data_IF_974668049453
#
_entry.id   IF_974668049453
#
_cell.length_a   1.000
_cell.length_b   1.000
_cell.length_c   1.000
_cell.angle_alpha   90.00
_cell.angle_beta   90.00
_cell.angle_gamma   90.00
#
_symmetry.space_group_name_H-M   'P 1'
#
loop_
_entity.id
_entity.type
_entity.pdbx_description
1 polymer ?
#
# COMPACT_ATOMS: atom_id res chain seq x y z
N UNK A 1 28.40 31.74 2.84
CA UNK A 1 28.05 30.56 2.79
C UNK A 1 26.55 30.72 3.33
N UNK A 2 25.55 30.00 1.29
CA UNK A 2 23.86 30.45 1.15
C UNK A 2 23.62 28.73 1.90
N UNK A 3 23.34 28.48 2.96
CA UNK A 3 22.60 27.59 2.76
C UNK A 3 20.99 27.86 3.06
N UNK A 4 20.44 26.91 1.86
CA UNK A 4 19.30 27.27 1.41
C UNK A 4 18.32 26.43 2.77
N UNK A 5 17.25 27.23 3.03
CA UNK A 5 16.72 26.47 4.44
C UNK A 5 16.13 25.30 4.02
N UNK A 6 16.46 24.21 4.83
CA UNK A 6 15.67 22.64 4.62
C UNK A 6 14.41 23.28 3.94
N UNK A 7 13.72 21.60 3.47
CA UNK A 7 12.30 21.79 2.78
C UNK A 7 11.33 21.09 3.59
N UNK A 8 9.74 21.99 3.08
CA UNK A 8 8.93 21.18 4.35
C UNK A 8 9.05 19.64 3.71
N UNK A 9 9.01 18.42 4.73
CA UNK A 9 8.84 17.09 4.40
C UNK A 9 7.49 16.79 3.85
N UNK A 10 7.61 15.97 2.88
CA UNK A 10 6.33 15.49 2.06
C UNK A 10 6.57 14.00 2.26
N UNK A 11 5.18 13.31 2.23
CA UNK A 11 5.00 12.03 1.73
C UNK A 11 4.30 11.89 0.37
N UNK A 12 5.24 11.22 -0.42
CA UNK A 12 4.98 10.46 -1.95
C UNK A 12 4.24 9.37 -1.82
N UNK A 13 4.41 8.22 -0.97
CA UNK A 13 4.01 7.14 -1.01
C UNK A 13 4.43 5.98 0.29
N UNK A 14 3.26 5.30 0.56
CA UNK A 14 3.44 4.37 1.80
C UNK A 14 3.74 3.03 1.41
N UNK A 15 4.24 2.06 2.21
CA UNK A 15 3.98 0.62 1.77
C UNK A 15 2.46 -0.33 1.99
N UNK A 16 2.83 1.29 3.38
CA UNK A 16 0.75 0.17 4.46
C UNK A 16 -0.02 1.48 4.28
N UNK A 17 -1.07 1.15 4.53
CA UNK A 17 -2.11 2.02 4.48
C UNK A 17 -2.16 1.61 6.09
N UNK A 18 -2.62 0.27 6.51
CA UNK A 18 -3.30 -0.21 7.80
C UNK A 18 -2.33 -1.24 8.13
N UNK A 19 -2.57 -1.71 9.48
CA UNK A 19 -1.92 -2.64 9.92
C UNK A 19 -2.46 -3.05 11.43
N UNK A 20 -2.46 -4.42 11.90
CA UNK A 20 -3.33 -4.85 13.12
C UNK A 20 -2.94 -3.98 14.48
N UNK A 21 -4.05 -3.91 15.20
CA UNK A 21 -3.51 -3.26 16.48
C UNK A 21 -1.89 -3.05 17.34
N UNK A 22 -1.89 -4.02 17.18
CA UNK A 22 -0.57 -4.63 17.87
C UNK A 22 0.95 -3.88 17.27
N UNK A 23 0.65 -3.41 16.27
CA UNK A 23 1.76 -2.78 15.04
C UNK A 23 2.80 -3.76 14.96
N UNK A 24 3.94 -3.14 14.66
CA UNK A 24 5.14 -4.31 14.52
C UNK A 24 5.98 -4.54 13.43
N UNK A 25 4.87 -4.21 12.10
CA UNK A 25 5.00 -3.88 10.77
C UNK A 25 5.66 -2.90 10.64
N UNK A 26 7.12 -3.21 9.71
CA UNK A 26 8.12 -2.45 8.90
C UNK A 26 7.25 -1.88 7.88
N UNK A 27 7.33 -0.47 8.21
CA UNK A 27 6.86 0.32 6.84
C UNK A 27 7.48 1.59 5.96
N UNK A 28 7.57 1.12 4.84
CA UNK A 28 8.23 1.77 3.86
C UNK A 28 7.84 3.78 3.58
N UNK A 29 8.40 4.40 3.45
CA UNK A 29 7.78 6.08 3.11
C UNK A 29 9.15 6.50 1.90
N UNK A 30 8.34 6.61 0.98
CA UNK A 30 8.62 7.24 0.17
C UNK A 30 8.87 8.97 0.03
N UNK A 31 9.02 10.25 0.06
CA UNK A 31 9.28 11.16 -0.03
C UNK A 31 9.95 12.10 -0.55
N UNK A 32 10.19 13.62 0.74
CA UNK A 32 11.12 14.46 0.04
C UNK A 32 11.70 14.86 1.37
N UNK A 33 13.03 15.87 1.11
CA UNK A 33 13.11 16.53 2.88
C UNK A 33 13.20 15.58 3.96
N UNK A 34 13.67 14.79 4.16
CA UNK A 34 14.05 13.93 5.40
C UNK A 34 15.57 13.93 5.62
N UNK A 35 15.58 14.59 7.07
CA UNK A 35 17.13 15.06 7.44
C UNK A 35 17.31 13.72 8.43
N UNK A 36 18.56 14.14 8.87
CA UNK A 36 18.75 12.94 10.47
C UNK A 36 17.86 13.11 11.68
N UNK A 37 17.07 14.23 11.66
CA UNK A 37 16.17 14.42 12.57
C UNK A 37 14.37 13.95 12.35
N UNK A 38 14.64 13.13 11.40
CA UNK A 38 13.44 12.76 10.76
C UNK A 38 12.83 12.23 11.67
N UNK A 39 11.30 12.10 12.10
CA UNK A 39 10.36 10.93 13.48
C UNK A 39 9.07 11.03 12.30
N UNK A 40 8.76 9.63 12.26
CA UNK A 40 7.46 9.92 12.16
C UNK A 40 5.94 9.62 13.12
N UNK A 41 5.24 10.53 12.79
CA UNK A 41 4.22 10.80 14.23
C UNK A 41 2.78 10.04 13.70
N UNK A 42 2.33 9.63 14.69
CA UNK A 42 1.30 9.22 14.46
C UNK A 42 0.09 9.37 15.44
N UNK A 43 -1.29 9.92 14.87
CA UNK A 43 -2.18 10.63 16.28
C UNK A 43 -3.51 10.68 15.83
N UNK A 44 -4.48 10.58 16.77
CA UNK A 44 -5.33 10.75 16.88
C UNK A 44 -6.12 11.37 17.44
N UNK A 45 -7.14 12.21 17.25
CA UNK A 45 -7.97 13.49 18.11
C UNK A 45 -7.40 14.70 17.54
N UNK A 46 -8.25 15.78 17.96
CA UNK A 46 -6.93 16.89 17.99
C UNK A 46 -6.24 17.36 19.19
N UNK A 47 -5.13 17.69 19.18
CA UNK A 47 -4.18 18.15 20.47
C UNK A 47 -4.83 18.64 21.56
N UNK A 48 -4.66 18.08 22.97
CA UNK A 48 -5.16 19.16 23.91
C UNK A 48 -7.25 18.64 24.15
N UNK A 49 -7.60 17.77 23.44
CA UNK A 49 -8.84 16.76 23.66
C UNK A 49 -8.56 15.67 24.66
N UNK A 50 -9.51 15.89 25.55
CA UNK A 50 -9.68 14.28 25.76
C UNK A 50 -9.71 13.45 25.10
N UNK A 51 -8.95 11.59 24.95
CA UNK A 51 -8.85 10.59 24.25
C UNK A 51 -8.21 11.29 23.17
N UNK A 52 -7.19 12.42 23.11
CA UNK A 52 -6.27 12.58 21.99
C UNK A 52 -4.93 11.27 22.36
N UNK A 53 -4.46 10.84 21.18
CA UNK A 53 -3.29 10.17 21.31
C UNK A 53 -1.90 10.63 19.73
N UNK A 54 -1.05 10.14 20.87
CA UNK A 54 0.02 10.50 19.89
C UNK A 54 1.10 9.75 20.10
N UNK A 55 1.90 9.38 19.08
CA UNK A 55 3.03 8.50 18.76
C UNK A 55 4.22 9.13 18.23
N UNK A 56 5.24 8.95 18.40
CA UNK A 56 6.71 9.31 17.61
C UNK A 56 7.15 7.84 17.45
N UNK A 57 8.03 8.00 16.55
CA UNK A 57 8.87 6.61 15.93
C UNK A 57 9.68 7.03 15.02
N UNK A 58 11.21 6.64 15.51
CA UNK A 58 12.43 6.78 14.97
C UNK A 58 12.25 6.06 14.00
N UNK A 59 12.81 6.54 12.53
CA UNK A 59 13.51 5.87 11.38
C UNK A 59 14.53 4.38 11.93
N UNK A 60 14.60 3.85 11.27
CA UNK A 60 15.90 2.82 10.93
C UNK A 60 17.07 4.09 10.29
N UNK A 61 18.46 4.45 11.28
CA UNK A 61 19.36 5.32 11.17
C UNK A 61 19.77 4.97 9.33
N UNK A 62 20.24 3.87 9.53
CA UNK A 62 20.70 3.09 8.19
C UNK A 62 19.65 2.93 6.79
N UNK A 63 18.18 3.13 7.41
CA UNK A 63 17.65 3.15 6.00
C UNK A 63 16.82 4.55 6.03
N UNK A 64 17.40 5.65 6.84
CA UNK A 64 17.00 7.20 6.54
C UNK A 64 17.71 7.52 5.41
N UNK A 65 16.92 8.25 4.39
CA UNK A 65 17.87 9.20 3.17
C UNK A 65 16.65 10.06 3.13
N UNK A 66 17.26 10.97 2.47
CA UNK A 66 16.15 12.13 2.24
C UNK A 66 15.21 11.87 1.15
N UNK A 67 15.17 10.75 0.52
CA UNK A 67 14.32 10.68 -0.34
C UNK A 67 12.92 9.38 0.27
N UNK A 68 13.73 8.60 1.72
CA UNK A 68 12.61 7.87 2.02
C UNK A 68 13.30 7.35 3.20
N UNK A 69 12.13 6.74 4.03
CA UNK A 69 12.76 5.96 5.34
C UNK A 69 12.00 4.83 5.26
N UNK A 70 12.64 3.46 6.71
CA UNK A 70 11.87 2.92 7.07
C UNK A 70 11.82 2.90 8.46
N UNK A 71 10.64 2.88 9.04
CA UNK A 71 10.53 2.66 10.22
C UNK A 71 8.69 1.30 10.91
N UNK A 72 9.35 0.81 12.33
CA UNK A 72 8.45 0.42 12.84
C UNK A 72 7.27 0.85 13.00
N UNK A 73 6.09 0.26 12.61
CA UNK A 73 4.62 0.72 13.13
C UNK A 73 4.74 0.69 14.44
N UNK A 74 4.14 1.58 15.49
CA UNK A 74 4.01 1.26 16.81
C UNK A 74 2.34 0.31 17.22
N UNK A 75 2.43 -0.16 18.55
CA UNK A 75 1.03 -0.52 18.75
C UNK A 75 0.06 0.83 19.22
N UNK A 76 -1.14 0.66 18.74
CA UNK A 76 -2.10 1.16 19.05
C UNK A 76 -2.20 1.53 20.58
N UNK A 77 -3.00 2.41 21.06
CA UNK A 77 -3.41 2.97 22.28
C UNK A 77 -3.91 1.65 22.78
N UNK A 78 -4.88 1.35 22.14
CA UNK A 78 -5.33 0.07 22.72
C UNK A 78 -5.39 -1.02 21.66
N UNK A 79 -4.83 -2.38 21.47
CA UNK A 79 -5.15 -3.37 20.79
C UNK A 79 -6.05 -4.22 20.75
N UNK A 80 -7.17 -4.12 21.89
CA UNK A 80 -8.19 -4.87 21.55
C UNK A 80 -9.29 -4.40 21.38
N UNK A 81 -9.07 -3.18 20.13
CA UNK A 81 -10.37 -2.80 19.40
C UNK A 81 -11.30 -3.46 18.44
N UNK A 82 -12.44 -3.23 18.37
CA UNK A 82 -13.18 -4.22 17.42
C UNK A 82 -13.94 -3.71 16.25
N UNK A 83 -13.47 -2.22 16.06
CA UNK A 83 -13.73 -1.92 14.70
C UNK A 83 -12.52 -1.22 13.77
N UNK A 84 -12.13 -1.08 13.07
CA UNK A 84 -11.01 -0.32 12.76
C UNK A 84 -11.05 0.89 12.55
N UNK A 85 -9.75 1.81 13.21
CA UNK A 85 -9.11 3.03 14.07
C UNK A 85 -8.33 3.76 12.57
N UNK A 86 -9.27 4.90 12.57
CA UNK A 86 -8.13 6.16 11.43
C UNK A 86 -7.59 6.86 11.80
N UNK A 87 -5.99 7.20 12.36
CA UNK A 87 -5.35 8.02 12.68
C UNK A 87 -4.78 8.80 11.38
N UNK A 88 -4.20 9.55 11.77
CA UNK A 88 -2.94 10.56 11.35
C UNK A 88 -2.14 9.95 11.33
N UNK A 89 -1.27 10.08 10.42
CA UNK A 89 -0.10 9.57 9.81
C UNK A 89 1.28 11.05 9.39
N UNK A 90 2.09 11.85 9.74
CA UNK A 90 2.62 12.69 9.81
C UNK A 90 4.31 12.24 9.66
N UNK A 91 4.91 13.54 9.11
CA UNK A 91 6.85 13.02 9.03
C UNK A 91 6.92 14.39 9.07
N UNK A 92 7.73 14.40 11.08
CA UNK A 92 8.35 15.36 11.41
C UNK A 92 9.97 15.44 11.16
N UNK A 93 10.12 16.70 10.23
CA UNK A 93 11.69 16.83 9.70
C UNK A 93 12.12 18.56 10.32
N UNK A 94 13.45 18.22 11.22
CA UNK A 94 13.74 19.81 11.24
C UNK A 94 12.68 20.72 11.52
N UNK A 95 11.67 20.46 12.95
CA UNK A 95 10.67 21.00 13.62
C UNK A 95 9.69 21.46 12.62
N UNK A 96 9.36 20.61 10.92
CA UNK A 96 8.55 21.24 10.18
C UNK A 96 7.76 19.81 9.81
N UNK A 97 6.50 19.90 9.87
CA UNK A 97 5.17 18.51 9.39
C UNK A 97 5.06 18.66 8.24
N UNK A 98 4.36 17.30 7.65
CA UNK A 98 4.23 16.97 6.24
C UNK A 98 2.76 17.26 6.35
N UNK A 99 1.91 17.20 5.49
CA UNK A 99 0.52 17.25 4.95
C UNK A 99 0.27 15.58 6.03
N UNK A 100 -0.67 15.76 6.58
CA UNK A 100 -1.33 14.31 7.40
C UNK A 100 -2.08 13.40 6.33
N UNK A 101 -1.04 12.36 6.25
CA UNK A 101 -2.35 11.30 5.70
C UNK A 101 -3.13 9.82 6.66
N UNK A 102 -4.03 9.40 5.89
CA UNK A 102 -4.38 8.52 6.71
C UNK A 102 -3.98 7.13 6.86
N UNK A 103 -4.30 6.58 7.97
CA UNK A 103 -3.24 5.61 8.24
C UNK A 103 -4.71 4.53 9.46
N UNK A 104 -4.65 3.31 9.01
CA UNK A 104 -5.75 2.22 9.49
C UNK A 104 -4.98 1.43 11.08
N UNK A 105 -5.41 1.67 11.73
CA UNK A 105 -4.95 0.07 12.68
C UNK A 105 -6.57 -0.84 13.08
N UNK A 106 -6.01 -2.09 12.52
CA UNK A 106 -7.34 -3.76 12.07
C UNK A 106 -7.84 -3.93 13.68
N UNK A 107 -8.36 -4.68 13.91
CA UNK A 107 -8.77 -5.45 14.97
C UNK A 107 -7.73 -6.84 14.47
N UNK A 108 -7.52 -7.38 15.76
CA UNK A 108 -7.01 -8.60 15.53
C UNK A 108 -7.63 -10.13 15.24
N UNK A 109 -6.85 -10.27 14.14
CA UNK A 109 -7.85 -11.09 13.29
C UNK A 109 -8.40 -10.77 12.14
N UNK A 110 -8.34 -9.65 12.08
CA UNK A 110 -9.18 -8.57 10.60
C UNK A 110 -7.62 -8.89 9.74
N UNK A 111 -7.85 -9.63 8.38
CA UNK A 111 -7.34 -9.75 7.05
C UNK A 111 -6.91 -8.32 6.77
N UNK A 112 -5.51 -7.49 6.64
CA UNK A 112 -5.56 -6.19 5.54
C UNK A 112 -6.12 -6.08 4.55
N UNK A 113 -6.69 -7.00 3.84
CA UNK A 113 -7.36 -7.32 2.70
C UNK A 113 -8.94 -6.50 2.69
N UNK A 114 -9.68 -6.81 4.14
CA UNK A 114 -11.04 -6.70 4.91
C UNK A 114 -11.42 -5.10 4.63
N UNK A 115 -10.05 -4.35 4.99
CA UNK A 115 -10.30 -2.51 5.41
C UNK A 115 -11.19 -2.02 3.91
N UNK A 116 -11.31 -2.36 3.16
CA UNK A 116 -11.46 -2.43 2.08
C UNK A 116 -13.35 -1.77 1.71
N UNK A 117 -14.14 -1.64 2.52
CA UNK A 117 -15.43 -1.48 2.11
C UNK A 117 -16.69 -2.84 2.33
N UNK A 118 -17.60 -2.78 2.93
CA UNK A 118 -18.89 -3.73 2.16
C UNK A 118 -19.90 -3.18 1.70
N UNK A 119 -19.47 -4.25 0.52
CA UNK A 119 -20.26 -4.34 -0.93
C UNK A 119 -21.82 -4.71 -0.10
N UNK A 120 -23.01 -4.01 -0.31
CA UNK A 120 -24.29 -4.56 0.52
C UNK A 120 -24.49 -5.93 -0.43
N UNK A 121 -24.19 -6.97 0.12
CA UNK A 121 -24.61 -7.97 -0.24
C UNK A 121 -25.97 -8.21 -0.20
N UNK A 122 -26.69 -8.58 -1.72
CA UNK A 122 -28.25 -8.68 -1.58
C UNK A 122 -28.23 -10.30 -1.55
N UNK A 123 -29.27 -10.84 -1.32
CA UNK A 123 -29.69 -12.04 -1.04
C UNK A 123 -30.54 -12.48 -1.76
N UNK A 124 -30.43 -13.69 -2.68
CA UNK A 124 -31.45 -14.20 -2.92
C UNK A 124 -30.75 -15.90 -3.77
N UNK A 125 -31.20 -17.08 -3.20
CA UNK A 125 -30.87 -18.60 -3.55
C UNK A 125 -31.68 -18.69 -4.78
N UNK A 126 -31.21 -19.27 -5.67
CA UNK A 126 -31.94 -20.38 -6.80
C UNK A 126 -31.32 -21.07 -6.95
N UNK A 127 -31.39 -22.41 -7.34
CA UNK A 127 -30.91 -23.69 -7.83
C UNK A 127 -30.30 -23.95 -8.83
N UNK A 128 -29.34 -24.92 -8.96
CA UNK A 128 -28.64 -25.23 -10.38
C UNK A 128 -29.16 -25.50 -11.74
N UNK A 129 -28.71 -24.85 -13.31
CA UNK A 129 -28.62 -25.52 -13.82
C UNK A 129 -27.21 -25.23 -14.85
N UNK A 130 -26.55 -26.03 -15.12
CA UNK A 130 -25.39 -26.07 -16.24
C UNK A 130 -26.56 -26.02 -17.81
N UNK A 131 -25.57 -24.99 -18.32
CA UNK A 131 -25.80 -24.75 -19.52
C UNK A 131 -24.43 -24.17 -20.26
N UNK A 132 -23.46 -24.31 -21.13
CA UNK A 132 -22.74 -23.72 -21.85
C UNK A 132 -22.91 -22.86 -23.22
N UNK A 133 -23.12 -21.20 -22.96
CA UNK A 133 -23.44 -20.71 -24.03
C UNK A 133 -22.60 -19.97 -24.35
N UNK A 134 -21.90 -19.56 -25.50
CA UNK A 134 -20.82 -18.62 -25.80
C UNK A 134 -21.12 -17.52 -25.89
N UNK A 135 -20.27 -16.38 -25.75
CA UNK A 135 -20.78 -14.91 -25.62
C UNK A 135 -20.75 -14.56 -27.22
N UNK A 136 -22.15 -14.24 -27.38
CA UNK A 136 -22.59 -13.37 -28.52
C UNK A 136 -22.23 -11.55 -28.05
N UNK A 137 -21.08 -11.43 -29.04
CA UNK A 137 -20.70 -10.01 -28.55
C UNK A 137 -21.57 -9.37 -29.49
N UNK A 138 -22.38 -8.02 -29.26
CA UNK A 138 -23.06 -7.21 -30.06
C UNK A 138 -22.62 -6.57 -31.16
N UNK A 139 -22.44 -7.04 -31.98
CA UNK A 139 -21.93 -5.89 -33.00
C UNK A 139 -22.71 -4.40 -33.49
N UNK A 140 -22.70 -3.38 -32.71
CA UNK A 140 -22.57 -2.02 -33.63
C UNK A 140 -22.37 -1.20 -32.60
N UNK A 141 -21.48 0.05 -33.12
CA UNK A 141 -21.53 1.20 -32.09
C UNK A 141 -21.22 1.87 -33.57
N UNK A 142 -22.33 2.11 -34.28
CA UNK A 142 -22.19 3.11 -35.52
C UNK A 142 -21.36 4.41 -34.93
N UNK A 143 -20.43 5.11 -35.02
CA UNK A 143 -20.49 6.58 -34.94
C UNK A 143 -18.87 7.02 -35.65
N UNK A 144 -17.87 6.22 -35.31
CA UNK A 144 -16.30 6.57 -35.86
C UNK A 144 -15.91 4.90 -36.59
N UNK A 145 -15.74 5.26 -38.25
CA UNK A 145 -14.90 4.09 -38.31
C UNK A 145 -13.02 4.03 -38.41
N UNK A 146 -12.71 2.56 -36.99
CA UNK A 146 -11.99 1.89 -36.69
C UNK A 146 -12.25 0.72 -36.50
N UNK A 147 -11.43 -0.25 -37.08
CA UNK A 147 -11.00 -1.79 -36.85
C UNK A 147 -10.68 -1.68 -35.66
N UNK A 148 -10.95 -2.47 -34.03
CA UNK A 148 -10.60 -2.85 -32.85
C UNK A 148 -9.98 -4.19 -33.37
N UNK A 149 -8.58 -4.25 -33.68
CA UNK A 149 -7.93 -6.25 -33.54
C UNK A 149 -7.60 -5.92 -31.87
N UNK A 150 -8.27 -7.38 -31.72
CA UNK A 150 -7.96 -8.04 -30.50
C UNK A 150 -6.76 -8.78 -30.78
N UNK A 151 -5.62 -8.93 -29.49
CA UNK A 151 -4.40 -10.10 -29.40
C UNK A 151 -5.27 -11.23 -28.91
N UNK A 152 -5.33 -12.47 -29.11
CA UNK A 152 -5.26 -13.57 -28.13
C UNK A 152 -4.42 -14.15 -28.18
N UNK A 153 -4.92 -14.07 -26.22
CA UNK A 153 -4.18 -14.93 -24.94
C UNK A 153 -4.26 -16.20 -25.34
N UNK A 154 -2.53 -16.93 -25.91
CA UNK A 154 -2.84 -18.46 -25.43
C UNK A 154 -2.06 -18.17 -24.53
N UNK A 155 -2.30 -18.87 -22.86
CA UNK A 155 -1.64 -19.49 -21.93
C UNK A 155 -1.22 -21.30 -22.67
N UNK A 156 -0.48 -21.43 -22.48
CA UNK A 156 -0.29 -23.45 -21.73
C UNK A 156 -0.22 -23.52 -20.78
N UNK A 157 0.00 -24.47 -19.61
CA UNK A 157 0.57 -24.83 -18.17
C UNK A 157 1.57 -25.75 -18.24
N UNK A 158 1.86 -25.71 -17.41
CA UNK A 158 2.40 -26.72 -16.89
C UNK A 158 3.51 -27.39 -17.80
N UNK A 159 4.79 -27.95 -17.16
CA UNK A 159 5.82 -29.09 -17.08
C UNK A 159 7.55 -28.85 -15.77
N UNK A 160 7.16 -29.85 -15.14
CA UNK A 160 8.11 -29.72 -14.40
C UNK A 160 9.59 -30.46 -14.72
N UNK A 161 10.81 -29.79 -13.89
CA UNK A 161 12.07 -30.51 -13.23
C UNK A 161 12.77 -31.69 -14.78
N UNK A 162 13.83 -31.56 -15.60
CA UNK A 162 15.16 -32.08 -14.69
C UNK A 162 16.05 -31.50 -15.84
N UNK A 163 17.90 -30.89 -15.17
CA UNK A 163 18.81 -30.45 -15.05
C UNK A 163 19.47 -31.55 -16.13
N UNK A 164 20.80 -30.61 -17.32
CA UNK A 164 21.74 -30.62 -16.87
C UNK A 164 22.65 -29.56 -18.31
N UNK A 165 23.48 -29.06 -17.92
CA UNK A 165 24.69 -28.65 -18.78
C UNK A 165 25.33 -29.40 -19.51
N UNK A 166 26.39 -29.31 -20.23
CA UNK A 166 27.08 -28.15 -21.19
C UNK A 166 27.38 -27.98 -22.39
N UNK A 167 28.00 -26.80 -22.37
CA UNK A 167 29.26 -26.53 -23.97
C UNK A 167 28.76 -25.45 -24.12
N UNK A 168 29.33 -24.51 -24.52
CA UNK A 168 30.10 -23.27 -25.67
C UNK A 168 30.63 -24.15 -26.51
N UNK A 169 30.84 -23.48 -27.91
CA UNK A 169 31.93 -23.02 -28.74
C UNK A 169 31.73 -21.14 -29.00
N UNK A 170 32.51 -20.30 -28.79
CA UNK A 170 33.28 -19.43 -29.25
C UNK A 170 33.13 -19.34 -30.90
N UNK A 171 32.46 -18.19 -31.68
CA UNK A 171 33.25 -17.64 -33.04
C UNK A 171 32.81 -16.44 -33.24
N UNK A 172 34.08 -15.11 -32.78
CA UNK A 172 34.51 -14.25 -33.75
C UNK A 172 34.38 -14.50 -35.15
N UNK A 173 33.57 -13.85 -35.99
CA UNK A 173 34.68 -13.45 -36.67
C UNK A 173 33.57 -11.50 -37.03
#
# INVERSE_FOLDING_TARGET
ICTQPPGVPEICKKSLSSCPASGGLEMFILGKNFLKDTRVVFSEGDIGTEGSWEVLVHPDKEFLQQSHLVCVIPPYRREDIKDPVLVKLQVVSSGRSSEGHTFIYTPLGASPLQAVAPEPSMPTRAIAQSVPSQPVFPSQNLLLGVPFMLPANKFPLTTPFLSEDPAIPNKCK
#
